data_IF_104036898682
#
_entry.id   IF_104036898682
#
_cell.length_a   1.000
_cell.length_b   1.000
_cell.length_c   1.000
_cell.angle_alpha   90.00
_cell.angle_beta   90.00
_cell.angle_gamma   90.00
#
_symmetry.space_group_name_H-M   'P 1'
#
loop_
_entity.id
_entity.type
_entity.pdbx_description
1 polymer ?
#
# COMPACT_ATOMS: atom_id res chain seq x y z
N UNK A 1 23.56 50.95 -35.38
CA UNK A 1 21.92 50.72 -34.41
C UNK A 1 22.65 49.60 -34.00
N UNK A 2 22.85 49.78 -33.09
CA UNK A 2 22.95 49.26 -31.96
C UNK A 2 21.52 48.55 -31.29
N UNK A 3 21.02 47.11 -31.25
CA UNK A 3 19.92 46.61 -30.75
C UNK A 3 19.90 45.84 -29.00
N UNK A 4 20.03 46.57 -28.27
CA UNK A 4 19.69 46.29 -26.88
C UNK A 4 18.86 44.96 -26.67
N UNK A 5 19.14 43.85 -27.01
CA UNK A 5 18.66 42.78 -26.39
C UNK A 5 17.95 42.58 -24.55
N UNK A 6 17.19 43.17 -24.52
CA UNK A 6 16.82 43.37 -23.12
C UNK A 6 16.42 41.95 -22.78
N UNK A 7 17.23 40.98 -21.62
CA UNK A 7 17.13 39.71 -21.53
C UNK A 7 15.90 39.53 -20.79
N UNK A 8 14.66 39.00 -21.38
CA UNK A 8 13.40 38.77 -20.45
C UNK A 8 13.90 38.04 -18.97
N UNK A 9 12.75 39.05 -18.01
CA UNK A 9 13.11 38.21 -16.99
C UNK A 9 12.67 36.99 -16.65
N UNK A 10 13.66 35.96 -15.70
CA UNK A 10 13.41 34.12 -15.58
C UNK A 10 11.85 34.72 -15.26
N UNK A 11 11.24 33.61 -15.53
CA UNK A 11 9.82 33.30 -15.46
C UNK A 11 9.40 32.65 -14.07
N UNK A 12 10.25 32.58 -13.54
CA UNK A 12 10.16 33.05 -11.47
C UNK A 12 9.83 33.84 -10.89
N UNK A 13 10.03 34.86 -11.75
CA UNK A 13 9.93 36.43 -11.04
C UNK A 13 8.64 36.77 -11.63
N UNK A 14 7.69 36.12 -12.48
CA UNK A 14 6.29 36.75 -13.11
C UNK A 14 5.14 36.36 -11.63
N UNK A 15 5.35 35.54 -11.39
CA UNK A 15 4.22 35.26 -10.07
C UNK A 15 4.86 35.44 -8.79
N UNK A 16 5.18 36.61 -8.14
CA UNK A 16 5.71 36.72 -7.29
C UNK A 16 4.37 35.99 -5.71
N UNK A 17 2.87 36.67 -6.49
CA UNK A 17 2.02 36.20 -5.34
C UNK A 17 1.39 34.70 -5.78
N UNK A 18 1.80 33.85 -6.23
CA UNK A 18 1.06 32.62 -6.24
C UNK A 18 1.36 31.64 -5.01
N UNK A 19 2.18 32.05 -3.88
CA UNK A 19 2.49 31.99 -2.41
C UNK A 19 1.20 32.54 -1.61
N UNK A 20 1.29 33.37 -1.85
CA UNK A 20 -0.03 34.54 -1.28
C UNK A 20 -1.60 33.67 -1.03
N UNK A 21 -1.82 32.78 -1.93
CA UNK A 21 -3.04 32.27 -2.13
C UNK A 21 -3.62 30.70 -2.08
N UNK A 22 -2.28 30.21 -0.70
CA UNK A 22 -2.99 29.03 -0.07
C UNK A 22 -4.56 29.29 0.83
N UNK A 23 -5.40 28.88 -0.11
CA UNK A 23 -6.54 29.42 0.90
C UNK A 23 -6.97 27.99 1.67
N UNK A 24 -7.27 28.34 2.82
CA UNK A 24 -6.93 27.75 4.06
C UNK A 24 -7.79 26.09 3.49
N UNK A 25 -6.76 25.28 3.80
CA UNK A 25 -7.48 24.40 3.49
C UNK A 25 -8.86 24.02 4.39
N UNK A 26 -9.80 23.50 3.66
CA UNK A 26 -11.61 23.11 4.27
C UNK A 26 -10.70 21.35 4.98
N UNK A 27 -11.47 21.42 5.69
CA UNK A 27 -12.14 19.91 6.80
C UNK A 27 -12.57 18.72 5.52
N UNK A 28 -12.92 19.30 4.43
CA UNK A 28 -13.64 18.22 3.44
C UNK A 28 -11.92 18.20 2.49
N UNK A 29 -11.30 18.99 2.24
CA UNK A 29 -9.99 18.86 1.70
C UNK A 29 -8.88 18.12 2.35
N UNK A 30 -9.06 18.46 3.42
CA UNK A 30 -8.22 17.34 4.68
C UNK A 30 -8.66 16.01 4.65
N UNK A 31 -9.93 15.44 4.82
CA UNK A 31 -10.52 14.35 4.75
C UNK A 31 -10.45 13.67 3.61
N UNK A 32 -10.42 14.29 2.07
CA UNK A 32 -10.29 13.52 1.16
C UNK A 32 -9.08 13.48 0.74
N UNK A 33 -7.53 14.00 1.05
CA UNK A 33 -6.55 13.71 1.13
C UNK A 33 -5.78 12.72 1.78
N UNK A 34 -6.48 12.64 3.11
CA UNK A 34 -6.01 11.42 3.67
C UNK A 34 -6.80 9.99 3.00
N UNK A 35 -7.79 10.31 2.55
CA UNK A 35 -8.49 9.09 2.29
C UNK A 35 -7.61 8.75 0.83
N UNK A 36 -7.13 10.03 -0.40
CA UNK A 36 -6.44 9.66 -1.47
C UNK A 36 -4.85 9.10 -1.37
N UNK A 37 -4.36 9.55 0.25
CA UNK A 37 -3.00 8.62 1.00
C UNK A 37 -3.31 7.42 1.09
N UNK A 38 -4.14 6.79 2.01
CA UNK A 38 -3.96 5.41 2.02
C UNK A 38 -4.75 4.86 1.13
N UNK A 39 -5.57 5.07 -0.35
CA UNK A 39 -6.05 4.52 -1.30
C UNK A 39 -4.65 4.23 -2.16
N UNK A 40 -3.80 5.51 -2.32
CA UNK A 40 -2.42 5.21 -3.46
C UNK A 40 -1.65 4.11 -2.84
N UNK A 41 -1.23 4.58 -1.30
CA UNK A 41 -0.49 2.97 -1.03
C UNK A 41 -1.05 2.04 -0.89
N UNK A 42 -2.00 1.21 -1.20
CA UNK A 42 -2.43 0.47 -1.46
C UNK A 42 -2.45 0.17 -3.07
N UNK A 43 -2.26 1.03 -3.72
CA UNK A 43 -2.78 1.31 -5.05
C UNK A 43 -3.83 0.67 -5.25
N UNK A 44 -5.12 0.78 -4.54
CA UNK A 44 -6.33 0.77 -5.26
C UNK A 44 -7.12 1.73 -6.01
N UNK A 45 -8.26 1.71 -6.84
CA UNK A 45 -9.00 2.28 -7.48
C UNK A 45 -10.14 2.76 -6.58
N UNK A 46 -10.97 3.97 -6.98
CA UNK A 46 -11.62 4.28 -5.84
C UNK A 46 -13.26 3.11 -5.56
N UNK A 47 -13.42 2.70 -6.86
CA UNK A 47 -14.54 1.46 -6.46
C UNK A 47 -14.29 0.60 -5.47
N UNK A 48 -12.56 -0.09 -5.65
CA UNK A 48 -12.16 -1.10 -4.78
C UNK A 48 -11.93 -0.32 -3.42
N UNK A 49 -11.65 0.58 -3.11
CA UNK A 49 -11.55 1.77 -1.98
C UNK A 49 -12.67 0.88 -1.20
N UNK A 50 -14.08 1.94 -1.55
CA UNK A 50 -15.23 1.95 -1.40
C UNK A 50 -15.79 0.88 -1.05
N UNK A 51 -15.46 -0.38 -1.93
CA UNK A 51 -15.93 -2.17 -1.36
C UNK A 51 -15.45 -2.48 -0.57
N UNK A 52 -14.11 -2.14 0.13
CA UNK A 52 -13.73 -2.63 0.98
C UNK A 52 -14.14 -1.65 2.46
N UNK A 53 -14.60 -0.70 2.39
CA UNK A 53 -14.85 0.77 3.09
C UNK A 53 -16.19 -0.29 3.37
N UNK A 54 -17.69 -0.58 3.12
CA UNK A 54 -18.76 -1.46 3.39
C UNK A 54 -18.39 -2.27 3.76
N UNK A 55 -17.21 -3.39 2.92
CA UNK A 55 -17.48 -4.27 4.06
C UNK A 55 -16.59 -4.28 5.60
N UNK A 56 -15.67 -3.06 5.66
CA UNK A 56 -15.48 -2.88 7.18
C UNK A 56 -16.32 -2.07 8.40
N UNK A 57 -16.99 -1.48 7.42
CA UNK A 57 -18.52 -1.15 8.36
C UNK A 57 -19.48 -2.07 8.69
N UNK A 58 -19.72 -3.06 7.91
CA UNK A 58 -20.27 -4.24 8.25
C UNK A 58 -20.05 -4.75 9.13
N UNK A 59 -18.91 -4.93 9.50
CA UNK A 59 -17.59 -5.67 10.31
C UNK A 59 -17.96 -5.31 12.18
N UNK A 60 -17.78 -5.51 12.76
CA UNK A 60 -18.30 -5.45 14.54
C UNK A 60 -17.09 -4.99 14.68
N UNK A 61 -17.08 -3.43 15.11
CA UNK A 61 -15.93 -3.10 15.60
C UNK A 61 -15.65 -1.21 15.22
N UNK A 62 -14.16 -1.05 15.27
CA UNK A 62 -14.06 0.15 14.40
C UNK A 62 -13.53 0.26 12.98
N UNK A 63 -14.78 0.47 12.33
CA UNK A 63 -14.86 1.23 10.78
C UNK A 63 -13.34 1.20 10.79
N UNK A 64 -12.69 2.56 10.94
CA UNK A 64 -11.74 2.70 10.31
C UNK A 64 -10.23 1.52 10.67
N UNK A 65 -10.19 1.03 11.57
CA UNK A 65 -9.45 0.02 11.97
C UNK A 65 -9.58 -1.32 11.46
N UNK A 66 -11.07 -1.35 10.96
CA UNK A 66 -11.60 -2.85 10.23
C UNK A 66 -10.99 -2.90 8.82
N UNK A 67 -10.91 -1.82 8.61
CA UNK A 67 -10.75 -0.79 7.23
C UNK A 67 -8.95 -1.15 6.61
N UNK A 68 -8.37 -1.02 7.92
CA UNK A 68 -6.92 -0.83 7.53
C UNK A 68 -6.83 -2.56 8.29
N UNK A 69 -7.35 -3.06 8.64
CA UNK A 69 -6.71 -4.76 8.79
C UNK A 69 -7.28 -5.32 7.14
N UNK A 70 -7.97 -5.26 6.56
CA UNK A 70 -8.76 -5.84 5.28
C UNK A 70 -7.71 -5.08 4.41
N UNK A 71 -7.39 -3.99 4.30
CA UNK A 71 -6.45 -3.63 3.27
C UNK A 71 -4.55 -4.35 3.68
N UNK A 72 -4.19 -4.67 4.78
CA UNK A 72 -3.11 -5.73 5.23
C UNK A 72 -3.15 -6.58 4.90
N UNK A 73 -4.48 -7.54 4.86
CA UNK A 73 -4.71 -8.88 4.74
C UNK A 73 -4.25 -8.91 2.91
N UNK A 74 -4.48 -8.63 1.98
CA UNK A 74 -4.87 -8.24 0.79
C UNK A 74 -3.11 -9.08 0.49
N UNK A 75 -2.93 -10.20 -0.88
CA UNK A 75 -2.50 -10.86 -1.04
C UNK A 75 -0.99 -10.02 -1.57
N UNK A 76 -1.16 -8.67 -2.14
CA UNK A 76 -0.16 -8.21 -2.71
C UNK A 76 0.57 -7.56 -1.76
N UNK A 77 -0.35 -6.69 -0.53
CA UNK A 77 0.48 -6.32 0.40
C UNK A 77 1.12 -7.37 1.18
N UNK A 78 0.64 -8.61 1.74
CA UNK A 78 1.45 -9.35 2.31
C UNK A 78 2.96 -10.30 1.55
N UNK A 79 2.42 -10.00 0.23
CA UNK A 79 3.71 -10.42 -0.49
C UNK A 79 4.92 -9.09 -0.18
N UNK A 80 4.71 -7.96 -0.28
CA UNK A 80 5.57 -6.66 0.19
C UNK A 80 5.94 -6.53 1.45
N UNK A 81 5.13 -7.28 2.50
CA UNK A 81 5.67 -7.19 3.62
C UNK A 81 6.42 -8.48 4.61
N UNK A 82 5.94 -9.60 3.62
CA UNK A 82 7.13 -11.08 3.53
C UNK A 82 8.54 -10.53 3.32
N UNK A 83 8.11 -9.66 2.44
CA UNK A 83 9.91 -9.09 1.83
C UNK A 83 10.05 -9.93 0.22
N UNK A 84 9.40 -10.69 -0.12
CA UNK A 84 8.89 -10.93 -1.65
C UNK A 84 9.04 -10.34 -2.50
N UNK A 85 8.90 -8.41 -2.18
CA UNK A 85 8.72 -7.71 -3.34
C UNK A 85 9.24 -6.95 -2.85
N UNK A 86 9.95 -5.28 -3.90
CA UNK A 86 10.50 -4.21 -2.85
C UNK A 86 9.31 -3.21 -2.88
N UNK A 87 8.41 -3.24 -3.28
CA UNK A 87 7.16 -2.56 -3.87
C UNK A 87 5.60 -3.21 -3.79
N UNK A 88 4.79 -3.21 -3.35
CA UNK A 88 3.47 -2.97 -3.60
C UNK A 88 3.01 -3.43 -4.85
N UNK A 89 3.36 -2.92 -5.54
CA UNK A 89 2.99 -2.13 -6.97
C UNK A 89 4.01 -3.93 -7.72
N UNK A 90 4.95 -4.29 -7.43
CA UNK A 90 5.83 -5.29 -7.95
C UNK A 90 5.09 -6.52 -7.40
N UNK A 91 4.75 -6.72 -5.90
CA UNK A 91 4.26 -7.63 -5.54
C UNK A 91 3.13 -7.91 -6.20
N UNK A 92 2.08 -6.49 -6.09
CA UNK A 92 0.66 -7.05 -7.55
C UNK A 92 1.19 -7.54 -8.78
N UNK A 93 2.07 -7.38 -9.12
CA UNK A 93 2.36 -7.82 -10.44
C UNK A 93 3.01 -9.29 -10.75
N UNK A 94 3.86 -9.47 -9.69
CA UNK A 94 4.09 -11.11 -8.94
C UNK A 94 2.59 -11.98 -8.94
N UNK A 95 2.14 -11.42 -8.45
CA UNK A 95 0.20 -12.22 -8.11
C UNK A 95 0.05 -13.03 -9.38
N UNK A 96 -0.20 -11.61 -10.10
CA UNK A 96 -0.86 -11.36 -11.29
C UNK A 96 -0.10 -12.42 -12.15
N UNK A 97 1.12 -12.33 -12.33
CA UNK A 97 2.13 -13.78 -13.04
C UNK A 97 2.28 -15.26 -12.83
N UNK A 98 1.38 -15.39 -11.56
CA UNK A 98 1.38 -16.81 -10.94
C UNK A 98 3.31 -16.82 -10.21
N UNK A 99 3.61 -16.18 -9.42
CA UNK A 99 4.85 -16.40 -9.35
C UNK A 99 4.94 -17.40 -7.68
N UNK A 100 2.88 -16.96 -6.92
CA UNK A 100 3.03 -17.09 -5.55
C UNK A 100 1.56 -18.29 -5.46
N UNK A 101 2.48 -19.46 -4.72
CA UNK A 101 1.16 -20.24 -4.35
C UNK A 101 0.74 -20.07 -3.05
N UNK A 102 -0.72 -19.95 -2.56
CA UNK A 102 -1.14 -19.99 -0.83
C UNK A 102 -1.82 -21.51 -0.95
N UNK A 103 -1.07 -22.37 0.40
CA UNK A 103 -1.66 -23.20 0.66
C UNK A 103 -1.41 -24.35 -0.08
N UNK A 104 -0.26 -24.24 -1.58
CA UNK A 104 0.03 -25.13 -2.46
C UNK A 104 -1.20 -24.73 -3.67
N UNK A 105 -1.75 -24.00 -3.32
CA UNK A 105 -2.92 -23.33 -4.81
C UNK A 105 -1.91 -22.26 -5.48
N UNK A 106 -2.32 -22.10 -6.78
CA UNK A 106 -1.76 -21.00 -7.02
C UNK A 106 -2.74 -19.97 -7.46
N UNK A 107 -2.26 -18.37 -6.49
CA UNK A 107 -3.64 -17.40 -7.05
C UNK A 107 -2.81 -16.87 -7.24
N UNK A 108 -3.61 -15.78 -8.32
CA UNK A 108 -3.34 -15.02 -9.29
C UNK A 108 -4.28 -13.57 -9.03
N UNK A 109 -4.96 -13.54 -7.99
CA UNK A 109 -5.97 -12.34 -7.50
C UNK A 109 -5.31 -11.75 -6.95
N UNK A 110 -4.67 -10.31 -6.76
CA UNK A 110 -3.84 -9.60 -5.84
C UNK A 110 -4.67 -9.31 -4.93
N UNK A 111 -5.80 -9.42 -4.95
CA UNK A 111 -7.20 -8.98 -3.64
C UNK A 111 -7.36 -9.79 -2.99
N UNK A 112 -7.02 -11.06 -3.39
CA UNK A 112 -7.13 -12.15 -2.20
C UNK A 112 -7.14 -12.31 -0.56
N UNK A 113 -7.82 -11.82 0.31
CA UNK A 113 -7.96 -12.13 1.47
C UNK A 113 -7.41 -13.20 2.45
N UNK A 114 -5.67 -13.35 2.59
CA UNK A 114 -5.12 -14.05 3.64
C UNK A 114 -5.77 -14.67 4.51
N UNK A 115 -5.71 -15.37 5.57
CA UNK A 115 -6.27 -15.74 6.87
C UNK A 115 -5.35 -16.40 7.46
N UNK A 116 -5.27 -16.36 8.60
CA UNK A 116 -4.87 -17.23 10.01
C UNK A 116 -3.96 -18.40 9.30
N UNK A 117 -2.97 -18.45 9.52
CA UNK A 117 -2.57 -20.28 8.95
C UNK A 117 -2.07 -20.16 7.88
N UNK A 118 -2.84 -19.31 6.89
CA UNK A 118 -2.14 -19.25 5.23
C UNK A 118 -0.71 -19.15 5.13
N UNK A 119 -0.41 -20.21 4.54
CA UNK A 119 1.20 -20.33 4.09
C UNK A 119 1.50 -19.61 2.54
N UNK A 120 2.28 -19.41 2.36
CA UNK A 120 2.62 -18.55 1.00
C UNK A 120 3.79 -18.52 0.88
N UNK A 121 3.89 -19.51 -0.52
CA UNK A 121 5.25 -19.83 -1.10
C UNK A 121 5.72 -19.67 -2.55
N UNK A 122 6.81 -19.21 -2.64
CA UNK A 122 7.16 -19.27 -3.98
C UNK A 122 7.02 -20.06 -5.23
N UNK A 123 6.77 -20.05 -5.98
CA UNK A 123 6.82 -21.10 -6.91
C UNK A 123 7.90 -21.31 -7.85
N UNK A 124 8.10 -22.58 -7.32
CA UNK A 124 9.86 -23.32 -7.81
C UNK A 124 10.27 -22.66 -8.60
N UNK A 125 9.63 -22.34 -10.35
CA UNK A 125 9.88 -21.95 -11.70
C UNK A 125 10.07 -20.77 -11.41
N UNK A 126 10.09 -19.67 -10.14
CA UNK A 126 10.37 -18.47 -9.99
C UNK A 126 11.21 -18.25 -8.36
N UNK A 127 11.67 -19.25 -7.65
CA UNK A 127 12.49 -19.12 -7.12
C UNK A 127 13.98 -18.23 -7.80
N UNK A 128 14.20 -19.13 -9.16
CA UNK A 128 14.95 -18.39 -9.56
C UNK A 128 15.47 -17.05 -10.36
N UNK A 129 14.43 -16.14 -9.75
CA UNK A 129 14.14 -14.30 -10.14
C UNK A 129 15.18 -13.96 -9.27
N UNK A 130 15.59 -13.30 -9.74
CA UNK A 130 17.54 -12.27 -9.33
C UNK A 130 16.30 -11.07 -8.13
N UNK A 131 14.94 -10.64 -8.63
CA UNK A 131 14.53 -9.88 -7.92
C UNK A 131 13.83 -9.80 -6.84
N UNK A 132 13.58 -11.61 -6.76
CA UNK A 132 12.67 -11.73 -5.72
C UNK A 132 13.69 -12.10 -4.41
N UNK A 133 14.89 -12.67 -4.79
CA UNK A 133 15.95 -12.77 -3.59
C UNK A 133 16.73 -11.78 -3.26
N UNK A 134 16.94 -11.22 -4.09
CA UNK A 134 17.61 -9.42 -3.91
C UNK A 134 16.28 -8.83 -2.51
N UNK A 135 14.99 -8.91 -2.64
CA UNK A 135 13.52 -8.03 -1.79
C UNK A 135 14.03 -9.04 -0.50
N UNK A 136 14.19 -10.32 -0.10
CA UNK A 136 13.88 -11.01 0.46
C UNK A 136 15.36 -10.37 1.55
N UNK A 137 16.44 -10.36 0.92
CA UNK A 137 18.00 -10.00 1.28
C UNK A 137 17.69 -8.25 1.66
N UNK A 138 16.61 -7.40 1.23
CA UNK A 138 16.38 -6.20 1.22
C UNK A 138 15.65 -6.57 2.55
N UNK A 139 14.50 -7.43 2.98
CA UNK A 139 13.34 -6.95 3.91
C UNK A 139 14.21 -7.25 5.31
N UNK A 140 15.69 -7.59 5.72
CA UNK A 140 15.75 -7.63 6.82
C UNK A 140 16.28 -6.49 7.61
N UNK A 141 16.01 -5.17 6.58
CA UNK A 141 16.45 -3.60 7.16
C UNK A 141 14.89 -3.50 7.20
N UNK A 142 13.94 -3.68 6.41
CA UNK A 142 12.74 -3.32 7.03
C UNK A 142 12.26 -3.97 8.12
N UNK A 143 12.52 -4.89 8.59
CA UNK A 143 11.87 -6.08 9.57
C UNK A 143 10.37 -6.49 8.98
N UNK A 144 10.24 -7.49 9.18
CA UNK A 144 9.13 -8.47 9.39
C UNK A 144 7.32 -8.18 10.06
N UNK A 145 6.10 -7.25 9.90
CA UNK A 145 5.13 -7.30 10.98
C UNK A 145 5.56 -8.97 11.93
N UNK A 146 5.19 -8.41 13.47
CA UNK A 146 5.19 -9.56 14.16
C UNK A 146 3.56 -11.04 13.65
N UNK A 147 3.11 -10.40 13.02
CA UNK A 147 1.65 -11.34 12.41
C UNK A 147 2.26 -12.33 11.28
N UNK A 148 3.43 -12.05 10.56
CA UNK A 148 3.88 -13.10 9.37
C UNK A 148 5.25 -13.14 10.11
N UNK A 149 5.44 -14.81 9.56
CA UNK A 149 6.51 -14.86 9.70
C UNK A 149 7.41 -15.52 8.45
N UNK A 150 9.03 -15.60 8.14
CA UNK A 150 9.16 -16.08 6.46
C UNK A 150 10.51 -16.83 6.95
N UNK A 151 10.43 -18.20 6.76
CA UNK A 151 11.15 -18.87 6.13
C UNK A 151 12.25 -18.34 5.00
N UNK A 152 13.44 -18.23 5.09
CA UNK A 152 13.68 -17.25 3.92
C UNK A 152 14.74 -18.65 3.14
N UNK A 153 14.86 -19.72 3.46
CA UNK A 153 15.11 -21.38 3.14
C UNK A 153 14.42 -21.45 1.87
N UNK A 154 13.08 -21.71 2.50
CA UNK A 154 12.19 -22.43 2.01
C UNK A 154 11.27 -21.34 1.09
N UNK A 155 11.78 -20.20 1.04
CA UNK A 155 11.18 -18.78 0.49
C UNK A 155 9.29 -18.56 0.66
N UNK A 156 9.08 -19.45 1.66
CA UNK A 156 7.90 -19.35 2.25
C UNK A 156 7.49 -18.20 3.59
N UNK A 157 6.25 -17.86 3.49
CA UNK A 157 5.90 -16.87 4.62
C UNK A 157 4.94 -17.43 5.20
N UNK A 158 4.42 -17.57 6.71
CA UNK A 158 3.48 -17.94 7.31
C UNK A 158 2.32 -16.77 8.00
N UNK A 159 0.83 -16.92 7.99
CA UNK A 159 0.53 -15.59 8.72
C UNK A 159 0.01 -16.35 9.80
N UNK A 160 0.35 -15.79 10.77
CA UNK A 160 0.10 -16.25 12.02
C UNK A 160 -0.43 -15.82 12.55
N UNK A 161 -1.29 -14.38 12.96
CA UNK A 161 -1.89 -13.73 13.28
C UNK A 161 -3.11 -12.42 12.25
N UNK A 162 -3.44 -11.51 12.76
CA UNK A 162 -4.25 -10.67 12.23
C UNK A 162 -3.39 -9.55 12.34
N UNK A 163 -3.09 -8.24 11.29
CA UNK A 163 -2.91 -7.12 11.33
C UNK A 163 -3.28 -6.23 12.98
N UNK A 164 -2.76 -5.87 13.78
CA UNK A 164 -3.24 -4.83 14.63
C UNK A 164 -2.20 -3.36 14.27
N UNK A 165 -2.99 -2.22 14.69
CA UNK A 165 -2.92 -0.88 14.53
C UNK A 165 -1.54 -0.69 14.89
N UNK A 166 -0.80 -1.16 15.77
CA UNK A 166 0.53 -0.80 16.14
C UNK A 166 1.50 -1.44 14.56
N UNK A 167 1.24 -2.16 14.54
CA UNK A 167 2.18 -3.04 12.93
C UNK A 167 2.11 -1.89 12.24
N UNK A 168 1.23 -0.96 11.64
CA UNK A 168 1.13 0.04 10.69
C UNK A 168 2.24 1.06 11.06
N UNK A 169 3.36 1.33 10.91
CA UNK A 169 3.95 1.93 10.48
C UNK A 169 4.01 3.52 10.13
N UNK A 170 2.82 3.40 9.49
CA UNK A 170 2.36 4.81 8.97
C UNK A 170 1.68 5.48 9.75
N UNK A 171 1.60 6.87 9.60
CA UNK A 171 1.06 7.83 10.46
C UNK A 171 -0.15 7.51 9.38
N UNK A 172 -1.73 6.92 9.62
CA UNK A 172 -2.70 6.82 8.67
C UNK A 172 -3.89 7.59 9.80
N UNK A 173 -4.41 8.69 9.58
CA UNK A 173 -5.69 8.75 10.35
C UNK A 173 -7.17 8.54 9.75
N UNK A 174 -7.28 7.38 10.29
CA UNK A 174 -8.62 6.00 9.69
C UNK A 174 -9.89 7.08 9.73
N UNK A 175 -9.87 7.82 11.15
CA UNK A 175 -11.15 8.70 11.50
C UNK A 175 -11.54 9.80 10.56
N UNK A 176 -10.92 10.11 9.61
CA UNK A 176 -10.94 11.52 8.44
C UNK A 176 -11.25 10.56 7.54
N UNK A 177 -11.05 9.44 7.43
CA UNK A 177 -11.58 8.42 6.28
C UNK A 177 -13.00 7.74 6.57
N UNK A 178 -13.12 7.12 7.75
CA UNK A 178 -14.98 7.43 8.09
C UNK A 178 -15.56 8.19 8.11
N UNK A 179 -15.05 9.47 8.39
CA UNK A 179 -15.94 11.23 8.41
C UNK A 179 -15.83 11.17 6.81
N UNK A 180 -15.50 11.04 6.23
CA UNK A 180 -15.34 11.04 4.59
C UNK A 180 -16.96 10.38 4.05
N UNK A 181 -16.70 8.98 4.47
CA UNK A 181 -18.10 8.15 3.52
C UNK A 181 -19.10 8.46 4.80
N UNK A 182 -19.16 8.57 6.01
CA UNK A 182 -20.42 8.93 6.71
C UNK A 182 -21.14 10.04 6.29
N UNK A 183 -20.77 11.24 5.33
CA UNK A 183 -21.55 12.48 4.84
C UNK A 183 -22.30 11.61 3.54
#
# INVERSE_FOLDING_TARGET
>A
YFFLMIRRPPRSTLFPYTTLFRSKISDYGIQLREKQKVKRMYGLSEKQFHLFFERAEAQRGVTGTNLLVLLERRLDNVIYRLGFANSRTQGRQFVLHNHFLVNGKKVNIPSFLVKKGDSIEVNEKSKKIAAISDSIEAVVRRGIPQWLELEKENHKGVVTGFPVREDLTMPIQEQLVVELYSK
#
